data_IF_792402206908
#
_entry.id   IF_792402206908
#
_cell.length_a   1.000
_cell.length_b   1.000
_cell.length_c   1.000
_cell.angle_alpha   90.00
_cell.angle_beta   90.00
_cell.angle_gamma   90.00
#
_symmetry.space_group_name_H-M   'P 1'
#
loop_
_entity.id
_entity.type
_entity.pdbx_description
1 polymer ?
#
# COMPACT_ATOMS: atom_id res chain seq x y z
N UNK A 1 -16.93 4.67 0.06
CA UNK A 1 -16.30 4.19 0.91
C UNK A 1 -15.50 3.41 0.18
N UNK A 2 -14.03 3.41 0.75
CA UNK A 2 -12.83 3.21 0.03
C UNK A 2 -13.31 1.30 -0.21
N UNK A 3 -12.85 1.14 -1.06
CA UNK A 3 -12.90 -0.63 -0.99
C UNK A 3 -11.97 -0.85 -0.29
N UNK A 4 -12.79 -2.18 0.53
CA UNK A 4 -12.06 -3.15 2.04
C UNK A 4 -10.71 -3.21 1.38
N UNK A 5 -9.88 -2.08 2.08
CA UNK A 5 -8.75 -2.67 2.47
C UNK A 5 -8.80 -4.40 2.78
N UNK A 6 -7.87 -5.00 2.30
CA UNK A 6 -8.18 -6.77 2.95
C UNK A 6 -8.11 -6.81 4.16
N UNK A 7 -9.01 -7.30 5.47
CA UNK A 7 -9.24 -7.24 6.48
C UNK A 7 -7.89 -6.78 7.27
N UNK A 8 -8.26 -5.93 7.78
CA UNK A 8 -7.55 -5.40 8.89
C UNK A 8 -7.15 -5.65 9.94
N UNK A 9 -6.36 -6.62 9.79
CA UNK A 9 -6.36 -7.01 11.14
C UNK A 9 -4.67 -6.97 11.63
N UNK A 10 -4.71 -6.40 13.07
CA UNK A 10 -3.47 -5.92 13.76
C UNK A 10 -2.31 -6.81 13.12
N UNK A 11 -1.33 -6.90 12.63
CA UNK A 11 -0.22 -6.89 12.65
C UNK A 11 0.39 -7.42 10.48
N UNK A 12 -0.82 -6.65 10.31
CA UNK A 12 -0.36 -6.47 8.35
C UNK A 12 1.11 -5.91 8.02
N UNK A 13 1.61 -6.69 7.12
CA UNK A 13 3.03 -5.85 6.69
C UNK A 13 2.75 -5.01 5.52
N UNK A 14 2.93 -3.72 5.37
CA UNK A 14 2.73 -3.04 4.11
C UNK A 14 4.77 -2.66 3.84
N UNK A 15 4.78 -2.95 2.56
CA UNK A 15 5.88 -3.18 1.45
C UNK A 15 6.18 -1.60 1.51
N UNK A 16 6.85 -0.64 1.49
CA UNK A 16 7.40 0.11 1.43
C UNK A 16 8.58 0.77 0.55
N UNK A 17 8.94 1.64 -0.58
CA UNK A 17 10.29 1.20 -0.91
C UNK A 17 11.71 1.45 -0.10
N UNK A 18 11.32 2.37 0.73
CA UNK A 18 12.00 2.59 1.78
C UNK A 18 11.36 3.19 3.33
N UNK A 19 12.07 2.77 4.37
CA UNK A 19 11.22 3.50 5.40
C UNK A 19 11.04 5.49 5.82
N UNK A 20 9.92 5.67 6.13
CA UNK A 20 9.99 7.34 5.95
C UNK A 20 9.58 8.10 4.53
N UNK A 21 9.49 7.41 3.95
CA UNK A 21 9.70 7.47 2.11
C UNK A 21 7.67 8.11 1.99
N UNK A 22 7.71 9.04 1.18
CA UNK A 22 6.65 9.47 0.77
C UNK A 22 5.06 8.12 0.43
N UNK A 23 5.61 7.56 -0.05
CA UNK A 23 5.06 5.82 0.42
C UNK A 23 4.27 5.21 1.49
N UNK A 24 4.87 5.35 2.38
CA UNK A 24 4.69 5.11 3.75
C UNK A 24 4.48 6.34 4.30
N UNK A 25 4.48 7.61 4.53
CA UNK A 25 3.71 8.42 4.64
C UNK A 25 2.49 8.60 4.42
N UNK A 26 2.03 8.46 2.94
CA UNK A 26 0.81 8.49 2.33
C UNK A 26 -0.10 7.13 2.99
N UNK A 27 0.53 5.95 3.23
CA UNK A 27 0.23 5.24 3.63
C UNK A 27 -0.41 5.31 5.51
N UNK A 28 0.58 5.98 5.96
CA UNK A 28 0.11 6.25 7.44
C UNK A 28 -1.29 7.01 7.60
N UNK A 29 -1.31 8.14 6.71
CA UNK A 29 -1.88 8.82 6.89
C UNK A 29 -3.81 8.31 6.38
N UNK A 30 -3.81 7.34 5.32
CA UNK A 30 -4.66 6.38 4.95
C UNK A 30 -4.90 5.34 5.97
N UNK A 31 -4.34 5.06 6.60
CA UNK A 31 -4.51 4.15 8.14
C UNK A 31 -4.92 4.92 8.53
N UNK A 32 -4.97 5.73 9.43
CA UNK A 32 -5.12 6.92 10.25
C UNK A 32 -6.68 7.22 9.60
N UNK A 33 -6.80 7.70 8.42
CA UNK A 33 -8.17 7.86 8.28
C UNK A 33 -9.27 6.31 8.48
N UNK A 34 -8.84 5.43 7.69
CA UNK A 34 -9.34 3.96 8.01
C UNK A 34 -9.80 3.68 9.80
N UNK A 35 -8.98 4.34 10.60
CA UNK A 35 -9.21 4.54 12.28
C UNK A 35 -8.50 3.83 12.98
N UNK A 36 -7.56 3.83 11.81
CA UNK A 36 -5.94 2.54 12.39
C UNK A 36 -5.16 3.35 12.93
N UNK A 37 -4.91 2.63 14.31
CA UNK A 37 -2.98 3.47 14.29
C UNK A 37 -1.73 2.59 13.35
N UNK A 38 -1.23 3.73 12.60
CA UNK A 38 -0.24 3.05 11.77
C UNK A 38 1.10 2.37 12.63
N UNK A 39 1.03 2.99 13.88
CA UNK A 39 2.38 2.52 14.70
C UNK A 39 2.16 1.23 15.83
N UNK A 40 1.04 0.67 15.66
CA UNK A 40 0.64 -0.30 16.46
C UNK A 40 -0.05 -1.59 15.76
N UNK A 41 -0.52 -1.22 14.46
CA UNK A 41 -1.75 -2.25 13.61
C UNK A 41 -1.11 -2.84 12.64
N UNK A 42 -0.10 -1.96 12.02
CA UNK A 42 0.93 -2.72 11.14
C UNK A 42 2.44 -2.33 10.58
N UNK A 43 2.66 -3.33 10.57
CA UNK A 43 4.53 -3.15 10.10
C UNK A 43 4.60 -2.44 8.51
N UNK A 44 5.45 -1.59 8.63
CA UNK A 44 6.65 -0.78 7.43
C UNK A 44 7.52 -1.67 7.29
N UNK A 45 7.59 -2.25 5.95
CA UNK A 45 9.40 -2.57 5.84
C UNK A 45 9.70 -2.31 4.33
N UNK A 46 10.92 -1.95 4.30
CA UNK A 46 11.39 -1.35 3.38
C UNK A 46 11.63 -2.66 2.14
N UNK A 47 11.22 -2.60 1.40
CA UNK A 47 11.44 -3.54 0.43
C UNK A 47 12.07 -3.56 -1.12
N UNK A 48 12.50 -1.65 -1.11
CA UNK A 48 13.06 -1.56 -2.03
C UNK A 48 11.81 -1.69 -3.48
N UNK A 49 13.08 -1.08 -5.18
CA UNK A 49 12.00 -1.30 -5.91
C UNK A 49 11.66 -2.89 -6.54
N UNK A 50 11.14 -2.91 -7.59
CA UNK A 50 10.97 -3.76 -8.71
C UNK A 50 11.74 -4.98 -8.56
N UNK A 51 12.96 -5.02 -8.36
CA UNK A 51 13.54 -6.82 -7.90
C UNK A 51 13.51 -7.42 -6.85
N UNK A 52 13.18 -6.90 -5.75
CA UNK A 52 12.67 -6.98 -4.63
C UNK A 52 11.58 -6.61 -4.29
N UNK A 53 10.77 -5.95 -4.53
CA UNK A 53 9.15 -5.99 -4.08
C UNK A 53 8.21 -6.38 -4.26
N UNK A 54 8.49 -6.97 -5.54
CA UNK A 54 7.82 -7.90 -6.27
C UNK A 54 8.03 -9.32 -5.66
N UNK A 55 8.96 -10.03 -5.64
CA UNK A 55 9.19 -11.35 -5.10
C UNK A 55 8.70 -11.39 -3.60
N UNK A 56 9.15 -10.19 -2.67
CA UNK A 56 8.42 -10.02 -1.36
C UNK A 56 7.33 -9.99 -1.12
N UNK A 57 6.50 -9.28 -1.68
CA UNK A 57 4.66 -9.39 -2.02
C UNK A 57 4.48 -11.16 -2.79
N UNK A 58 4.84 -11.66 -3.57
CA UNK A 58 4.21 -12.73 -4.21
C UNK A 58 4.92 -13.54 -3.19
N UNK A 59 5.83 -14.16 -2.64
CA UNK A 59 6.23 -14.77 -1.26
C UNK A 59 5.37 -14.54 0.24
N UNK A 60 5.05 -13.70 0.27
CA UNK A 60 3.95 -13.35 1.43
C UNK A 60 4.62 -12.78 2.73
N UNK A 61 5.94 -12.58 2.01
CA UNK A 61 7.15 -11.55 3.45
C UNK A 61 6.18 -10.20 3.52
N UNK A 62 5.14 -9.72 2.67
CA UNK A 62 4.50 -8.45 2.99
C UNK A 62 2.98 -8.79 2.69
N UNK A 63 2.28 -7.92 2.79
CA UNK A 63 0.71 -8.32 2.85
C UNK A 63 -0.35 -7.30 1.46
N UNK A 64 0.98 -6.17 1.78
CA UNK A 64 0.39 -5.01 0.85
C UNK A 64 1.49 -4.36 0.38
N UNK A 65 1.54 -4.21 -0.73
CA UNK A 65 2.76 -3.18 -1.13
C UNK A 65 1.78 -2.09 -1.80
N UNK A 66 2.90 -0.81 -0.98
CA UNK A 66 2.97 0.39 -2.06
C UNK A 66 3.60 0.49 -3.37
N UNK A 67 3.00 0.33 -4.00
CA UNK A 67 3.42 0.20 -5.80
C UNK A 67 3.42 1.61 -6.69
N UNK A 68 4.27 1.84 -7.25
CA UNK A 68 4.66 3.04 -8.24
C UNK A 68 4.07 2.13 -9.99
N UNK A 69 3.66 2.61 -11.22
CA UNK A 69 3.37 1.87 -12.05
C UNK A 69 4.08 0.84 -12.91
N UNK A 70 5.29 0.85 -12.92
CA UNK A 70 5.88 -0.47 -12.97
C UNK A 70 5.57 -1.73 -12.78
N UNK A 71 6.03 -1.62 -10.63
CA UNK A 71 5.12 -2.90 -9.99
C UNK A 71 4.05 -2.87 -10.01
N UNK A 72 3.12 -2.26 -10.26
CA UNK A 72 1.23 -2.35 -10.49
C UNK A 72 1.11 -3.04 -11.73
N UNK A 73 1.91 -2.83 -12.50
CA UNK A 73 1.69 -3.30 -14.03
C UNK A 73 2.22 -4.76 -13.98
N UNK A 74 3.34 -5.69 -13.59
CA UNK A 74 3.54 -7.23 -13.79
C UNK A 74 2.50 -7.16 -12.80
N UNK A 75 2.68 -6.74 -11.00
CA UNK A 75 1.72 -7.49 -10.23
C UNK A 75 0.13 -8.26 -11.11
N UNK A 76 -0.33 -6.90 -11.38
CA UNK A 76 -1.68 -7.22 -11.66
C UNK A 76 -1.68 -7.88 -13.62
N UNK A 77 -0.52 -8.09 -14.14
CA UNK A 77 -0.45 -8.98 -15.28
C UNK A 77 -0.85 -10.20 -15.20
N UNK A 78 0.16 -10.91 -14.53
CA UNK A 78 -0.32 -12.28 -13.67
C UNK A 78 -1.94 -12.44 -12.69
N UNK A 79 -2.52 -11.34 -12.36
CA UNK A 79 -3.73 -11.45 -11.97
C UNK A 79 -3.52 -12.11 -10.11
N UNK A 80 -2.19 -11.99 -9.67
CA UNK A 80 -1.81 -12.26 -8.56
C UNK A 80 -1.94 -10.80 -7.13
N UNK A 81 -2.26 -9.78 -7.83
CA UNK A 81 -2.43 -8.76 -7.09
C UNK A 81 -3.98 -8.53 -7.05
N UNK A 82 -4.77 -7.70 -6.49
CA UNK A 82 -5.81 -6.69 -6.39
C UNK A 82 -5.50 -5.17 -5.95
N UNK A 83 -5.67 -4.57 -7.01
CA UNK A 83 -5.58 -2.73 -6.39
C UNK A 83 -6.39 -2.33 -5.16
N UNK A 84 -5.92 -2.42 -3.85
CA UNK A 84 -7.01 -1.86 -3.08
C UNK A 84 -6.55 -0.39 -2.71
N UNK A 85 -6.35 0.52 -3.47
CA UNK A 85 -6.02 1.94 -3.42
C UNK A 85 -5.19 2.48 -5.06
N UNK A 86 -5.82 3.06 -5.85
CA UNK A 86 -5.18 3.47 -6.99
C UNK A 86 -5.37 5.50 -7.25
N UNK A 87 -4.41 5.89 -6.89
CA UNK A 87 -3.97 7.14 -6.66
C UNK A 87 -3.99 7.83 -7.66
N UNK A 88 -4.11 7.09 -9.02
CA UNK A 88 -3.93 7.52 -10.58
C UNK A 88 -5.29 8.25 -10.81
N UNK A 89 -6.32 7.34 -10.58
CA UNK A 89 -7.43 8.08 -10.70
C UNK A 89 -7.94 9.34 -9.62
N UNK A 90 -8.79 10.11 -10.49
CA UNK A 90 -9.48 11.02 -9.47
C UNK A 90 -10.24 10.63 -8.74
N UNK A 91 -9.57 10.86 -7.29
CA UNK A 91 -10.43 10.40 -6.19
C UNK A 91 -11.54 11.17 -5.46
N UNK A 92 -12.73 11.06 -5.79
CA UNK A 92 -13.74 11.88 -5.28
C UNK A 92 -14.22 12.06 -3.55
N UNK A 93 -13.23 11.26 -2.59
CA UNK A 93 -13.14 11.86 -1.34
C UNK A 93 -12.10 12.99 -1.17
N UNK A 94 -13.18 13.87 -0.21
CA UNK A 94 -12.23 14.89 0.40
C UNK A 94 -10.85 14.87 0.84
N UNK A 95 -10.47 14.15 1.34
CA UNK A 95 -9.28 13.75 1.62
C UNK A 95 -8.21 13.75 0.86
N UNK A 96 -8.70 12.97 0.16
CA UNK A 96 -7.58 12.63 -1.43
C UNK A 96 -7.68 13.69 -2.12
N UNK A 97 -8.43 14.92 -2.24
CA UNK A 97 -8.29 16.12 -3.06
C UNK A 97 -6.99 17.04 -2.45
N UNK A 98 -6.33 16.71 -1.50
CA UNK A 98 -4.97 17.33 -0.49
C UNK A 98 -3.61 17.08 -1.69
N UNK A 99 -3.77 16.23 -2.44
CA UNK A 99 -2.47 16.09 -3.50
C UNK A 99 -2.81 16.41 -4.99
N UNK A 100 -4.59 17.07 -5.54
CA UNK A 100 -4.06 18.05 -6.46
C UNK A 100 -3.51 19.17 -6.62
#
# INVERSE_FOLDING_TARGET
MLPVAPKNEPGTKIGVTQRESSGELISRELLKYAGMDPNRDVTFIAVGVLPTAVPAFLTKQIDVLMSIESMTTILLADRKATKVLDLTTPQTHPFLKLFD
#
